data_IF_465036212720
#
_entry.id   IF_465036212720
#
_cell.length_a   1.000
_cell.length_b   1.000
_cell.length_c   1.000
_cell.angle_alpha   90.00
_cell.angle_beta   90.00
_cell.angle_gamma   90.00
#
_symmetry.space_group_name_H-M   'P 1'
#
loop_
_entity.id
_entity.type
_entity.pdbx_description
1 polymer ?
#
# COMPACT_ATOMS: atom_id res chain seq x y z
N UNK A 1 28.39 46.26 0.24
CA UNK A 1 26.58 46.24 0.68
C UNK A 1 27.10 47.30 1.64
N UNK A 2 25.77 48.80 1.92
CA UNK A 2 25.98 49.48 2.66
C UNK A 2 25.64 48.79 4.15
N UNK A 3 25.71 49.29 5.08
CA UNK A 3 25.61 49.08 6.70
C UNK A 3 23.93 48.45 6.83
N UNK A 4 23.52 49.59 6.14
CA UNK A 4 21.92 49.68 6.49
C UNK A 4 21.21 48.28 6.02
N UNK A 5 22.04 47.92 4.66
CA UNK A 5 21.18 46.90 3.65
C UNK A 5 21.48 45.29 4.27
N UNK A 6 22.82 45.45 5.01
CA UNK A 6 23.57 44.43 5.79
C UNK A 6 22.47 43.83 6.94
N UNK A 7 22.12 44.87 7.60
CA UNK A 7 21.38 45.06 8.88
C UNK A 7 19.49 45.03 9.01
N UNK A 8 19.15 45.27 7.57
CA UNK A 8 17.96 45.10 6.79
C UNK A 8 18.03 43.76 6.41
N UNK A 9 19.07 42.74 6.11
CA UNK A 9 19.03 41.66 5.73
C UNK A 9 19.24 40.60 6.44
N UNK A 10 19.42 41.28 7.80
CA UNK A 10 19.51 39.76 9.12
C UNK A 10 18.53 39.96 10.09
N UNK A 11 17.78 41.25 9.79
CA UNK A 11 16.33 41.57 10.80
C UNK A 11 15.46 40.50 9.83
N UNK A 12 15.71 40.65 8.27
CA UNK A 12 14.85 39.70 7.47
C UNK A 12 14.86 38.28 8.04
N UNK A 13 16.33 38.01 8.14
CA UNK A 13 16.69 36.26 8.35
C UNK A 13 16.51 35.96 9.65
N UNK A 14 16.32 36.78 10.53
CA UNK A 14 15.88 36.32 11.70
C UNK A 14 13.97 36.00 12.35
N UNK A 15 13.31 37.49 11.31
CA UNK A 15 12.14 37.31 11.33
C UNK A 15 11.74 35.89 10.73
N UNK A 16 12.45 35.34 9.27
CA UNK A 16 12.20 34.21 8.51
C UNK A 16 12.55 33.16 10.12
N UNK A 17 13.55 32.88 10.27
CA UNK A 17 14.04 32.17 11.63
C UNK A 17 12.67 32.10 12.90
N UNK A 18 12.11 32.89 13.12
CA UNK A 18 11.27 32.69 13.98
C UNK A 18 10.10 32.38 13.13
N UNK A 19 9.57 32.75 12.46
CA UNK A 19 8.42 32.89 11.66
C UNK A 19 8.39 31.95 10.31
N UNK A 20 8.50 30.87 10.44
CA UNK A 20 8.52 29.40 8.99
C UNK A 20 7.62 30.20 8.19
N UNK A 21 6.31 30.26 8.95
CA UNK A 21 5.12 30.81 7.52
C UNK A 21 5.28 32.09 6.46
N UNK A 22 6.12 33.26 7.30
CA UNK A 22 6.73 34.21 6.96
C UNK A 22 7.91 34.10 5.40
N UNK A 23 8.56 33.08 6.09
CA UNK A 23 9.58 32.70 5.05
C UNK A 23 8.70 32.26 3.90
N UNK A 24 8.25 31.43 3.87
CA UNK A 24 7.17 30.49 2.85
C UNK A 24 6.53 31.32 2.18
N UNK A 25 5.87 32.46 2.79
CA UNK A 25 5.20 33.46 1.72
C UNK A 25 5.85 34.18 0.94
N UNK A 26 6.79 34.74 1.88
CA UNK A 26 8.03 35.53 1.26
C UNK A 26 8.78 35.77 0.09
N UNK A 27 9.04 33.94 0.04
CA UNK A 27 10.23 33.51 -1.25
C UNK A 27 8.65 32.52 -2.18
N UNK A 28 8.33 32.06 -1.48
CA UNK A 28 7.09 31.53 -2.49
C UNK A 28 5.82 32.22 -2.97
N UNK A 29 5.39 32.87 -2.52
CA UNK A 29 4.06 33.07 -2.33
C UNK A 29 2.97 32.53 -2.97
N UNK A 30 3.13 32.14 -1.65
CA UNK A 30 1.58 30.49 -1.61
C UNK A 30 0.81 30.82 -0.76
N UNK A 31 -0.23 30.86 -0.54
CA UNK A 31 -1.19 30.54 0.24
C UNK A 31 -1.48 29.39 1.16
N UNK A 32 -1.39 29.22 2.67
CA UNK A 32 -1.20 28.22 3.35
C UNK A 32 -2.23 27.90 4.34
N UNK A 33 -2.66 26.38 3.82
CA UNK A 33 -3.62 25.98 4.22
C UNK A 33 -3.47 25.91 5.56
N UNK A 34 -4.45 25.58 6.79
CA UNK A 34 -4.38 25.32 8.25
C UNK A 34 -3.42 24.24 8.56
N UNK A 35 -3.55 22.83 8.00
CA UNK A 35 -2.29 22.56 8.57
C UNK A 35 -0.82 22.21 8.07
N UNK A 36 -1.14 23.64 7.15
CA UNK A 36 0.46 23.53 6.71
C UNK A 36 0.90 24.93 8.05
N UNK A 37 0.12 25.78 8.36
CA UNK A 37 0.26 26.83 9.28
C UNK A 37 0.94 26.27 10.80
N UNK A 38 0.22 24.84 11.32
CA UNK A 38 0.21 24.20 12.28
C UNK A 38 1.70 23.30 12.03
N UNK A 39 2.32 22.54 10.86
CA UNK A 39 3.17 22.07 10.82
C UNK A 39 4.10 23.57 10.99
N UNK A 40 4.31 24.44 10.07
CA UNK A 40 5.24 25.15 9.72
C UNK A 40 5.44 26.07 11.55
N UNK A 41 4.61 26.59 12.27
CA UNK A 41 4.20 26.62 13.39
C UNK A 41 5.26 26.05 14.98
N UNK A 42 4.52 24.35 14.56
CA UNK A 42 5.58 23.55 15.52
C UNK A 42 7.02 23.34 15.07
N UNK A 43 7.71 23.97 13.93
CA UNK A 43 8.89 24.05 13.85
C UNK A 43 9.70 25.00 14.90
N UNK A 44 9.03 26.10 15.28
CA UNK A 44 9.63 27.21 16.37
C UNK A 44 9.31 26.47 17.80
N UNK A 45 8.16 25.46 17.91
CA UNK A 45 8.00 25.27 19.26
C UNK A 45 9.21 24.34 19.92
N UNK A 46 8.51 23.74 21.18
CA UNK A 46 9.33 22.39 22.20
C UNK A 46 10.12 21.32 21.28
N UNK A 47 8.93 20.75 20.41
CA UNK A 47 9.03 19.36 19.84
C UNK A 47 10.13 19.34 18.41
N UNK A 48 10.95 18.44 18.41
CA UNK A 48 12.39 18.47 17.29
C UNK A 48 11.88 17.61 16.36
N UNK A 49 10.83 16.69 16.60
CA UNK A 49 10.60 15.99 15.25
C UNK A 49 8.96 15.98 15.17
N UNK A 50 8.29 16.33 13.73
CA UNK A 50 7.64 16.79 13.48
C UNK A 50 7.06 15.46 11.90
N UNK A 51 5.80 15.14 12.49
CA UNK A 51 4.97 14.08 11.56
C UNK A 51 3.85 14.86 11.27
N UNK A 52 3.71 14.50 9.54
CA UNK A 52 2.48 14.70 8.92
C UNK A 52 1.81 13.29 8.29
N UNK A 53 0.96 12.63 9.28
CA UNK A 53 0.19 11.98 8.52
C UNK A 53 -1.19 12.48 8.00
N UNK A 54 -0.66 11.46 6.66
CA UNK A 54 -1.61 12.36 5.58
C UNK A 54 -2.15 11.41 4.51
N UNK A 55 -3.30 12.24 4.25
CA UNK A 55 -4.14 11.67 2.76
C UNK A 55 -3.46 11.70 1.67
N UNK A 56 -3.83 11.02 0.37
CA UNK A 56 -3.26 11.24 -0.74
C UNK A 56 -3.22 12.99 -1.44
N UNK A 57 -2.18 13.56 -1.91
CA UNK A 57 -2.63 14.69 -2.92
C UNK A 57 -2.29 16.20 -2.01
N UNK A 58 -2.04 16.09 -0.54
CA UNK A 58 -2.03 17.13 0.11
C UNK A 58 -0.96 18.54 -0.05
N UNK A 59 0.02 17.96 -0.54
CA UNK A 59 1.16 18.68 -0.53
C UNK A 59 2.12 18.15 0.59
N UNK A 60 2.40 17.43 0.95
CA UNK A 60 3.73 16.68 1.36
C UNK A 60 4.85 16.58 1.30
N UNK A 61 5.05 16.59 0.25
CA UNK A 61 6.74 16.74 -0.22
C UNK A 61 6.90 18.32 -0.48
N UNK A 62 6.26 19.21 -1.23
CA UNK A 62 6.03 20.66 -1.00
C UNK A 62 6.52 21.17 0.52
N UNK A 63 5.42 20.39 1.21
CA UNK A 63 6.15 21.11 2.47
C UNK A 63 7.29 20.67 3.67
N UNK A 64 7.97 19.30 3.27
CA UNK A 64 9.01 19.42 2.87
C UNK A 64 10.22 19.53 2.66
N UNK A 65 9.91 20.28 1.27
CA UNK A 65 10.68 21.25 -0.08
C UNK A 65 10.56 22.56 0.94
N UNK A 66 9.50 23.03 1.70
CA UNK A 66 9.91 24.58 2.08
C UNK A 66 10.49 24.44 3.55
N UNK A 67 10.52 23.25 4.60
CA UNK A 67 11.33 23.14 5.48
C UNK A 67 12.84 22.75 5.33
N UNK A 68 12.93 22.38 4.41
CA UNK A 68 14.27 21.78 3.46
C UNK A 68 15.08 23.09 3.15
N UNK A 69 14.08 24.46 2.76
CA UNK A 69 14.76 25.11 2.15
C UNK A 69 14.85 26.60 3.57
N UNK A 70 13.56 26.21 4.40
CA UNK A 70 13.64 26.94 5.76
C UNK A 70 14.87 27.47 6.53
N UNK A 71 15.16 25.38 6.33
CA UNK A 71 16.25 25.24 7.44
C UNK A 71 17.82 25.46 6.58
N UNK A 72 18.19 25.49 5.41
CA UNK A 72 19.10 26.11 4.42
C UNK A 72 19.39 27.41 4.75
N UNK A 73 18.39 27.89 4.57
CA UNK A 73 18.50 29.48 4.63
C UNK A 73 18.55 30.33 5.87
N UNK A 74 17.94 30.05 6.61
CA UNK A 74 17.72 30.87 7.86
C UNK A 74 18.66 30.18 8.99
N UNK A 75 19.43 29.08 9.42
CA UNK A 75 20.22 28.58 10.04
C UNK A 75 21.62 28.84 9.82
N UNK A 76 22.68 29.00 10.40
CA UNK A 76 24.02 29.19 9.89
C UNK A 76 24.38 30.05 11.05
N UNK A 77 25.95 30.05 11.03
CA UNK A 77 26.46 31.05 12.25
C UNK A 77 28.18 30.83 11.17
N UNK A 78 29.48 31.28 11.36
CA UNK A 78 30.30 31.75 10.97
C UNK A 78 31.13 30.52 11.47
N UNK A 79 31.81 29.47 10.81
CA UNK A 79 32.18 28.01 11.05
C UNK A 79 31.15 27.29 11.41
N UNK A 80 29.61 27.12 11.47
CA UNK A 80 28.99 26.25 11.76
C UNK A 80 27.71 25.94 11.12
N UNK A 81 27.76 25.28 9.54
CA UNK A 81 26.69 25.33 8.40
C UNK A 81 25.40 24.80 8.66
N UNK A 82 24.47 24.87 8.69
CA UNK A 82 23.00 23.70 8.17
C UNK A 82 23.86 22.12 7.59
N UNK A 83 23.59 21.06 7.78
CA UNK A 83 23.66 19.48 6.98
C UNK A 83 22.51 19.10 6.98
N UNK A 84 21.95 18.61 6.03
CA UNK A 84 20.65 17.89 5.77
C UNK A 84 21.07 17.01 4.70
N UNK A 85 20.27 15.86 5.11
CA UNK A 85 19.69 14.67 4.35
C UNK A 85 18.75 14.36 4.07
N UNK A 86 17.88 13.99 2.76
CA UNK A 86 16.63 14.02 2.25
C UNK A 86 16.54 12.20 1.86
N UNK A 87 15.80 11.79 2.13
CA UNK A 87 15.54 10.05 2.30
C UNK A 87 13.78 9.80 1.98
N UNK A 88 13.62 8.45 1.05
CA UNK A 88 12.68 8.30 0.94
C UNK A 88 12.62 6.55 0.65
N UNK A 89 11.54 6.02 0.72
CA UNK A 89 11.56 4.21 0.51
C UNK A 89 12.80 4.14 -0.49
N UNK A 90 12.83 4.08 -1.26
CA UNK A 90 13.70 4.30 -2.70
C UNK A 90 14.47 5.64 -3.62
N UNK A 91 15.87 5.35 -4.16
CA UNK A 91 16.33 6.25 -4.91
C UNK A 91 14.87 7.04 -6.00
N UNK A 92 14.35 6.61 -6.69
CA UNK A 92 13.52 6.57 -7.51
C UNK A 92 12.14 7.50 -6.59
N UNK A 93 11.86 7.36 -6.01
CA UNK A 93 10.74 7.61 -5.04
C UNK A 93 11.64 9.22 -4.62
N UNK A 94 12.36 9.55 -4.42
CA UNK A 94 13.01 10.48 -3.97
C UNK A 94 13.22 11.37 -5.06
N UNK A 95 14.01 10.83 -6.30
CA UNK A 95 14.02 11.65 -7.13
C UNK A 95 12.90 12.11 -8.06
N UNK A 96 11.64 11.27 -8.50
CA UNK A 96 10.86 11.73 -8.69
C UNK A 96 9.47 12.56 -7.91
N UNK A 97 9.68 12.95 -6.32
CA UNK A 97 8.81 13.45 -5.95
C UNK A 97 9.46 14.95 -5.10
N UNK A 98 10.15 14.43 -3.85
CA UNK A 98 10.58 15.57 -3.24
C UNK A 98 11.97 15.94 -3.84
N UNK A 99 12.93 15.86 -4.95
CA UNK A 99 13.66 16.48 -5.09
C UNK A 99 13.53 17.23 -6.28
N UNK A 100 12.71 17.02 -7.14
CA UNK A 100 12.31 18.20 -8.45
C UNK A 100 11.00 19.34 -7.45
N UNK A 101 10.72 18.64 -6.12
CA UNK A 101 9.56 19.53 -5.45
C UNK A 101 11.01 20.59 -4.89
N UNK A 102 12.10 20.69 -4.96
CA UNK A 102 13.33 21.44 -4.17
C UNK A 102 13.78 22.32 -5.36
N UNK A 103 13.99 21.47 -6.53
CA UNK A 103 13.93 22.43 -7.76
C UNK A 103 13.12 23.64 -8.29
N UNK A 104 12.04 22.68 -7.79
CA UNK A 104 10.81 24.27 -8.23
C UNK A 104 10.60 25.08 -7.33
N UNK A 105 10.68 25.09 -5.84
CA UNK A 105 10.44 25.87 -4.85
C UNK A 105 12.06 26.67 -5.03
N UNK A 106 12.86 26.19 -5.01
CA UNK A 106 13.96 27.06 -5.43
C UNK A 106 14.59 28.40 -6.82
N UNK A 107 13.42 28.04 -7.62
CA UNK A 107 13.41 28.33 -8.78
C UNK A 107 12.17 29.53 -8.82
N UNK A 108 11.33 29.61 -7.73
CA UNK A 108 10.71 30.75 -7.19
C UNK A 108 10.79 31.85 -6.60
N UNK A 109 12.16 31.34 -5.82
CA UNK A 109 12.82 32.43 -5.07
C UNK A 109 14.14 32.64 -5.48
N UNK A 110 14.51 33.89 -5.66
CA UNK A 110 15.80 34.57 -6.53
C UNK A 110 16.50 34.70 -5.49
N UNK A 111 16.34 34.08 -4.01
CA UNK A 111 17.40 34.94 -2.88
C UNK A 111 18.00 33.72 -2.80
N UNK A 112 17.27 32.64 -3.01
CA UNK A 112 17.48 30.96 -2.90
C UNK A 112 18.52 30.45 -4.26
N UNK A 113 18.21 30.96 -5.44
CA UNK A 113 18.93 31.08 -6.78
C UNK A 113 19.58 31.48 -6.46
N UNK A 114 20.46 32.18 -5.85
CA UNK A 114 21.37 33.13 -5.89
C UNK A 114 22.35 32.71 -4.98
N UNK A 115 21.97 31.88 -3.75
CA UNK A 115 22.68 31.87 -2.55
C UNK A 115 22.98 29.77 -2.63
N UNK A 116 22.05 29.45 -3.09
CA UNK A 116 22.56 27.59 -3.24
C UNK A 116 21.86 27.08 -5.00
N UNK A 117 23.29 26.46 -4.85
CA UNK A 117 23.49 25.36 -6.27
C UNK A 117 22.07 23.89 -5.47
N UNK A 118 21.43 23.81 -6.68
CA UNK A 118 20.88 22.41 -7.15
C UNK A 118 21.91 21.37 -7.78
N UNK A 119 22.01 20.23 -7.60
CA UNK A 119 22.14 19.00 -8.39
C UNK A 119 21.36 18.14 -8.12
N UNK A 120 21.51 16.86 -8.65
CA UNK A 120 20.65 15.86 -8.73
C UNK A 120 21.22 15.16 -7.41
N UNK A 121 22.27 15.20 -6.84
CA UNK A 121 22.45 14.81 -5.49
C UNK A 121 22.44 15.26 -4.33
N UNK A 122 22.66 16.68 -4.39
CA UNK A 122 23.24 17.77 -3.70
C UNK A 122 22.78 18.92 -3.69
N UNK A 123 21.64 19.23 -2.92
CA UNK A 123 22.06 21.38 -2.91
C UNK A 123 22.73 21.71 -1.79
N UNK A 124 23.65 22.94 -2.21
CA UNK A 124 24.54 23.43 -1.62
C UNK A 124 24.80 24.73 -1.61
N UNK A 125 25.12 25.73 -0.75
CA UNK A 125 25.59 26.98 -0.29
C UNK A 125 26.75 27.36 -1.47
N UNK A 126 26.49 28.38 -2.56
CA UNK A 126 27.31 28.60 -3.30
C UNK A 126 29.03 29.11 -2.58
N UNK A 127 28.92 29.61 -1.19
CA UNK A 127 30.25 30.00 -0.86
C UNK A 127 30.58 29.17 0.12
N UNK A 128 29.97 27.63 0.73
CA UNK A 128 30.52 26.52 1.40
C UNK A 128 29.31 25.35 0.87
N UNK A 129 30.55 24.93 -0.01
CA UNK A 129 29.58 23.93 -0.68
C UNK A 129 29.91 22.34 0.24
N UNK A 130 31.26 22.47 0.66
CA UNK A 130 31.67 21.15 2.31
C UNK A 130 30.78 20.79 2.92
N UNK A 131 30.33 22.64 3.23
CA UNK A 131 29.66 22.37 4.82
C UNK A 131 28.27 22.74 4.62
N UNK A 132 28.06 23.11 4.05
CA UNK A 132 26.52 23.86 3.72
C UNK A 132 25.47 23.45 2.50
N UNK A 133 24.87 22.76 3.09
CA UNK A 133 24.06 21.83 2.06
C UNK A 133 23.08 20.67 2.87
N UNK A 134 22.22 19.93 1.90
CA UNK A 134 21.00 18.87 1.70
C UNK A 134 21.59 18.22 0.83
N UNK A 135 22.19 17.02 0.76
CA UNK A 135 22.18 15.84 0.63
C UNK A 135 20.59 14.60 0.36
N UNK A 136 20.93 14.36 -1.24
CA UNK A 136 20.00 13.10 -1.90
C UNK A 136 20.47 11.88 -0.85
N UNK A 137 19.82 11.08 -0.39
CA UNK A 137 20.08 9.12 0.35
C UNK A 137 19.26 8.73 0.05
N UNK A 138 19.67 7.27 0.05
CA UNK A 138 19.05 6.04 -0.09
C UNK A 138 19.70 5.14 0.53
N UNK A 139 18.35 4.50 0.96
CA UNK A 139 18.80 2.50 1.11
C UNK A 139 18.30 1.26 0.58
N UNK A 140 18.64 0.39 0.61
CA UNK A 140 18.07 -0.63 -0.12
C UNK A 140 16.54 -0.60 0.81
N UNK A 141 15.69 -1.76 0.04
CA UNK A 141 14.95 -1.71 0.66
C UNK A 141 14.68 -2.81 2.43
N UNK A 142 15.80 -3.60 1.76
CA UNK A 142 16.34 -4.90 2.59
C UNK A 142 17.35 -4.81 3.30
N UNK A 143 17.81 -3.20 3.56
CA UNK A 143 19.26 -2.81 4.18
C UNK A 143 18.77 -3.14 5.77
N UNK A 144 19.83 -3.62 6.42
CA UNK A 144 20.05 -3.53 8.02
C UNK A 144 19.77 -2.71 8.36
N UNK A 145 19.79 -2.58 9.74
CA UNK A 145 19.78 -1.14 10.51
C UNK A 145 21.47 -0.66 10.75
N UNK A 146 22.44 -1.47 10.45
CA UNK A 146 23.90 -1.19 10.16
C UNK A 146 23.88 0.22 8.99
N UNK A 147 23.47 -0.55 7.31
CA UNK A 147 23.56 0.36 6.25
C UNK A 147 22.80 1.83 6.62
N UNK A 148 21.64 1.39 7.11
CA UNK A 148 20.82 2.60 7.18
C UNK A 148 21.44 3.74 8.12
N UNK A 149 21.95 3.39 9.49
CA UNK A 149 22.61 3.92 10.00
C UNK A 149 23.91 4.71 9.23
N UNK A 150 25.20 4.13 8.34
CA UNK A 150 26.26 4.73 7.73
C UNK A 150 25.27 5.21 6.21
N UNK A 151 23.92 5.53 5.98
CA UNK A 151 23.21 6.59 4.96
C UNK A 151 22.99 7.71 5.61
N UNK A 152 23.06 7.50 6.87
CA UNK A 152 22.97 9.16 7.84
C UNK A 152 23.93 9.65 8.35
N UNK A 153 25.18 9.03 8.04
CA UNK A 153 26.30 9.60 8.75
C UNK A 153 27.28 10.80 8.24
N UNK A 154 27.73 11.34 9.05
CA UNK A 154 28.25 12.38 8.65
C UNK A 154 27.23 14.20 8.31
N UNK A 155 26.15 13.74 9.45
CA UNK A 155 25.29 15.12 9.61
C UNK A 155 25.60 15.65 10.20
N UNK A 156 26.92 15.71 11.17
CA UNK A 156 27.31 16.09 12.34
C UNK A 156 27.16 17.74 12.36
N UNK A 157 26.71 18.79 12.56
CA UNK A 157 26.69 20.24 12.78
C UNK A 157 25.92 20.70 13.51
N UNK A 158 25.83 22.28 13.47
CA UNK A 158 25.29 22.63 14.91
C UNK A 158 23.75 22.54 14.45
N UNK A 159 23.26 22.74 13.47
CA UNK A 159 22.02 22.72 12.94
C UNK A 159 21.67 21.10 11.61
N UNK A 160 21.81 20.21 12.24
CA UNK A 160 21.71 19.46 11.60
C UNK A 160 20.46 19.01 11.27
N UNK A 161 20.00 18.28 10.28
CA UNK A 161 18.27 18.07 9.47
C UNK A 161 18.06 16.40 8.70
N UNK A 162 16.88 15.98 8.87
CA UNK A 162 16.43 15.10 7.90
C UNK A 162 14.63 15.15 7.59
N UNK A 163 15.04 14.90 6.22
CA UNK A 163 13.82 15.15 5.49
C UNK A 163 13.24 13.91 5.23
N UNK A 164 12.16 13.19 5.98
CA UNK A 164 11.64 11.79 5.48
C UNK A 164 10.29 12.09 4.54
N UNK A 165 10.83 11.11 3.38
CA UNK A 165 9.11 11.50 2.68
C UNK A 165 9.13 9.96 2.69
N UNK A 166 7.14 9.71 2.19
CA UNK A 166 7.10 8.37 1.86
C UNK A 166 6.82 7.30 3.08
N UNK A 167 6.79 7.79 4.34
CA UNK A 167 7.50 7.33 5.24
C UNK A 167 6.57 6.19 5.83
N UNK A 168 5.29 6.05 5.02
CA UNK A 168 3.93 5.37 5.69
C UNK A 168 4.82 3.56 5.74
N UNK A 169 5.72 3.07 4.92
CA UNK A 169 6.21 1.99 4.46
C UNK A 169 7.38 1.79 5.43
N UNK A 170 8.15 2.78 5.58
CA UNK A 170 9.26 2.90 6.31
C UNK A 170 9.91 2.45 7.24
N UNK A 171 10.65 1.38 7.32
CA UNK A 171 11.31 0.64 8.57
C UNK A 171 11.37 1.37 9.57
N UNK A 172 11.59 1.16 10.91
CA UNK A 172 11.27 1.91 12.45
C UNK A 172 13.12 2.20 12.41
N UNK A 173 13.74 1.30 11.47
CA UNK A 173 15.49 1.38 11.95
C UNK A 173 16.04 2.84 11.29
N UNK A 174 14.85 3.56 10.58
CA UNK A 174 15.51 4.56 9.61
C UNK A 174 15.08 5.91 10.54
N UNK A 175 13.95 5.76 11.46
CA UNK A 175 14.18 6.38 12.71
C UNK A 175 15.03 6.79 13.71
N UNK A 176 15.67 5.24 14.02
CA UNK A 176 16.69 5.39 14.97
C UNK A 176 17.83 5.76 14.73
N UNK A 177 18.22 5.72 13.16
CA UNK A 177 19.37 6.29 12.69
C UNK A 177 19.01 7.52 12.33
N UNK A 178 17.83 8.32 12.01
CA UNK A 178 17.60 9.86 11.97
C UNK A 178 18.19 10.24 13.36
N UNK A 179 17.53 9.71 14.43
CA UNK A 179 17.34 9.96 15.81
C UNK A 179 19.01 10.23 16.41
N UNK A 180 19.87 10.02 16.02
CA UNK A 180 21.80 9.86 15.94
C UNK A 180 22.02 11.56 15.62
N UNK A 181 21.28 12.08 15.42
CA UNK A 181 21.16 13.56 15.15
C UNK A 181 21.61 14.62 16.24
N UNK A 182 20.65 14.14 17.22
CA UNK A 182 20.61 14.50 18.59
C UNK A 182 21.30 14.60 19.19
N UNK A 183 22.13 13.73 18.79
CA UNK A 183 23.75 12.87 19.83
C UNK A 183 24.78 14.47 20.20
N UNK A 184 24.99 14.78 18.75
CA UNK A 184 25.69 16.30 18.95
C UNK A 184 24.75 17.50 18.74
N UNK A 185 23.93 17.52 18.68
CA UNK A 185 23.16 18.87 18.47
C UNK A 185 21.39 18.85 19.39
N UNK A 186 21.25 18.56 20.36
CA UNK A 186 20.16 18.21 20.70
C UNK A 186 19.08 19.25 20.77
N UNK A 187 19.26 20.72 20.62
CA UNK A 187 18.48 21.48 20.88
C UNK A 187 17.89 21.89 19.26
N UNK A 188 19.10 21.92 18.00
CA UNK A 188 18.99 22.42 16.92
C UNK A 188 18.70 22.05 15.95
N UNK A 189 18.91 19.83 16.21
CA UNK A 189 18.40 19.10 15.17
C UNK A 189 16.71 19.17 15.07
N UNK A 190 16.79 18.58 13.73
CA UNK A 190 14.84 18.71 13.24
C UNK A 190 15.14 17.17 12.72
N UNK A 191 14.30 16.49 12.96
CA UNK A 191 13.16 15.88 11.92
C UNK A 191 11.86 16.53 11.52
N UNK A 192 11.69 15.66 10.32
CA UNK A 192 10.38 15.98 10.09
C UNK A 192 9.93 14.78 8.52
N UNK A 193 8.83 14.23 9.06
CA UNK A 193 8.68 13.48 8.29
C UNK A 193 6.66 13.31 7.54
N UNK A 194 6.81 12.65 6.16
CA UNK A 194 5.19 12.59 5.99
C UNK A 194 5.14 11.66 4.72
N UNK A 195 3.81 11.34 5.45
CA UNK A 195 3.43 9.74 4.76
C UNK A 195 2.10 9.65 4.64
N UNK A 196 1.63 8.67 4.20
CA UNK A 196 0.34 7.98 4.04
C UNK A 196 0.27 7.15 5.05
N UNK A 197 -0.50 6.80 6.25
CA UNK A 197 -0.74 6.04 7.22
C UNK A 197 -0.77 4.79 6.15
N UNK A 198 -0.32 3.79 5.64
CA UNK A 198 -0.44 2.32 4.73
C UNK A 198 -0.35 1.42 5.92
N UNK A 199 0.61 1.79 6.39
CA UNK A 199 0.87 0.27 7.07
C UNK A 199 0.66 0.82 9.25
N UNK A 200 0.26 -0.15 9.61
CA UNK A 200 -0.14 -0.25 11.25
C UNK A 200 1.65 -0.77 11.83
N UNK A 201 2.36 -0.32 11.14
CA UNK A 201 4.26 -1.29 11.42
C UNK A 201 5.06 0.33 11.22
N UNK A 202 5.81 -0.04 10.84
CA UNK A 202 7.12 1.27 10.75
C UNK A 202 7.14 2.66 11.52
N UNK A 203 7.90 3.33 10.87
CA UNK A 203 8.29 4.55 11.09
C UNK A 203 6.96 5.52 11.37
N UNK A 204 6.31 5.48 10.78
CA UNK A 204 5.00 6.60 10.52
C UNK A 204 4.42 6.01 11.70
N UNK A 205 4.28 4.68 12.25
CA UNK A 205 2.64 4.36 12.79
C UNK A 205 3.33 4.74 14.29
N UNK A 206 5.13 4.09 14.60
CA UNK A 206 5.07 4.43 15.94
C UNK A 206 4.86 5.59 16.37
N UNK A 207 5.84 6.81 15.16
CA UNK A 207 5.71 8.46 15.65
C UNK A 207 4.35 8.84 15.69
N UNK A 208 3.25 8.25 15.07
CA UNK A 208 1.75 8.87 15.39
C UNK A 208 1.70 7.85 16.69
N UNK A 209 1.88 7.08 17.29
CA UNK A 209 1.07 5.88 18.09
C UNK A 209 2.87 5.68 19.73
N UNK A 210 3.16 4.64 19.62
CA UNK A 210 4.33 4.62 20.83
C UNK A 210 4.87 5.63 20.84
N UNK A 211 5.82 6.83 20.06
CA UNK A 211 6.49 7.54 20.22
C UNK A 211 5.80 8.96 20.00
N UNK A 212 4.20 9.01 20.21
CA UNK A 212 3.45 10.29 20.14
C UNK A 212 4.05 11.04 21.07
N UNK A 213 4.73 11.06 22.14
CA UNK A 213 4.75 12.61 23.11
C UNK A 213 6.10 12.79 22.74
N UNK A 214 7.05 12.07 21.77
CA UNK A 214 8.06 12.80 21.04
C UNK A 214 8.04 13.82 19.67
N UNK A 215 6.86 13.78 19.11
CA UNK A 215 6.37 14.10 17.93
C UNK A 215 5.32 15.23 18.31
N UNK A 216 5.51 16.02 17.33
CA UNK A 216 4.40 16.96 16.90
C UNK A 216 3.91 16.11 15.68
N UNK A 217 2.47 15.87 15.63
CA UNK A 217 1.99 14.90 14.52
C UNK A 217 0.76 15.84 14.12
N UNK A 218 0.86 16.05 12.99
CA UNK A 218 -0.14 16.71 12.06
C UNK A 218 -1.01 15.78 11.18
N UNK A 219 -2.41 15.27 11.84
CA UNK A 219 -3.56 14.80 10.28
C UNK A 219 -3.94 15.58 9.79
N UNK A 220 -3.81 15.14 8.70
CA UNK A 220 -3.90 15.72 7.33
C UNK A 220 -4.91 15.02 6.48
N UNK A 221 -6.58 15.74 6.63
CA UNK A 221 -7.33 14.52 6.04
C UNK A 221 -7.90 15.61 4.57
N UNK A 222 -8.42 14.24 3.53
CA UNK A 222 -9.23 14.92 2.83
C UNK A 222 -10.84 14.58 2.79
N UNK A 223 -11.27 13.68 3.58
CA UNK A 223 -12.51 13.56 4.35
C UNK A 223 -13.46 14.66 3.97
N UNK A 224 -14.68 14.48 3.26
CA UNK A 224 -15.50 15.49 2.96
C UNK A 224 -16.67 15.93 4.31
N UNK A 225 -16.58 15.22 5.42
CA UNK A 225 -17.32 15.49 6.00
C UNK A 225 -16.68 16.40 7.58
N UNK A 226 -14.94 16.80 6.83
CA UNK A 226 -14.18 17.39 8.08
C UNK A 226 -14.04 17.97 7.55
N UNK A 227 -14.32 19.56 8.56
CA UNK A 227 -14.68 21.39 8.02
C UNK A 227 -12.73 21.82 8.24
N UNK A 228 -12.32 20.88 8.64
CA UNK A 228 -10.41 21.10 8.29
C UNK A 228 -9.92 20.28 7.00
N UNK A 229 -10.84 19.60 6.41
CA UNK A 229 -9.87 19.17 5.47
C UNK A 229 -9.35 19.67 4.70
N UNK A 230 -8.14 19.17 3.77
CA UNK A 230 -7.44 19.88 2.98
C UNK A 230 -8.26 20.31 1.59
N UNK A 231 -8.19 21.52 1.13
CA UNK A 231 -8.35 21.75 0.08
C UNK A 231 -8.25 21.81 -1.60
N UNK A 232 -7.03 20.90 -1.22
CA UNK A 232 -5.80 20.39 -2.28
C UNK A 232 -6.29 19.28 -2.92
N UNK A 233 -7.46 18.13 -2.17
CA UNK A 233 -7.86 17.10 -2.76
C UNK A 233 -9.40 17.69 -3.26
N UNK A 234 -9.80 17.11 -3.96
CA UNK A 234 -11.16 17.66 -4.94
C UNK A 234 -12.40 17.03 -3.67
N UNK A 235 -13.11 18.07 -3.77
CA UNK A 235 -14.01 17.16 -2.67
C UNK A 235 -14.91 15.81 -2.92
N UNK A 236 -15.40 16.58 -5.12
CA UNK A 236 -16.25 15.06 -5.33
C UNK A 236 -15.81 13.79 -5.25
N UNK A 237 -13.95 13.83 -6.04
CA UNK A 237 -13.32 12.63 -6.24
C UNK A 237 -13.22 12.03 -4.87
N UNK A 238 -13.11 12.82 -3.51
CA UNK A 238 -13.23 11.92 -2.08
C UNK A 238 -14.51 11.61 -2.00
N UNK A 239 -15.37 12.49 -2.62
CA UNK A 239 -17.04 11.85 -2.00
C UNK A 239 -16.98 9.90 -3.27
N UNK A 240 -16.76 10.89 -4.10
CA UNK A 240 -16.76 9.65 -5.00
C UNK A 240 -16.42 8.26 -4.64
N UNK A 241 -15.19 8.46 -4.51
CA UNK A 241 -13.81 7.20 -3.67
C UNK A 241 -14.93 6.25 -2.31
N UNK A 242 -14.84 7.12 -1.16
CA UNK A 242 -15.98 6.89 -0.37
C UNK A 242 -17.20 5.87 -0.48
N UNK A 243 -18.18 6.32 -1.82
CA UNK A 243 -18.84 5.83 -2.35
C UNK A 243 -18.85 4.63 -3.03
N UNK A 244 -17.62 4.50 -4.10
CA UNK A 244 -17.50 3.09 -4.78
C UNK A 244 -16.51 2.36 -3.55
N UNK A 245 -15.43 2.56 -2.45
CA UNK A 245 -14.99 1.74 -1.94
C UNK A 245 -15.40 1.10 0.07
N UNK A 246 -16.11 2.23 -0.23
CA UNK A 246 -16.50 2.46 1.70
C UNK A 246 -15.74 3.14 2.31
N UNK A 247 -16.08 3.83 3.25
CA UNK A 247 -15.26 4.88 4.38
C UNK A 247 -14.83 3.77 5.04
N UNK A 248 -14.63 2.64 5.51
CA UNK A 248 -14.06 1.73 6.08
C UNK A 248 -13.18 0.56 5.04
N UNK A 249 -13.35 1.14 4.18
CA UNK A 249 -12.10 0.50 3.62
C UNK A 249 -10.64 1.27 3.82
N UNK A 250 -9.62 0.25 3.85
CA UNK A 250 -8.56 0.33 4.30
C UNK A 250 -7.89 1.47 3.41
N UNK A 251 -8.23 1.37 2.04
CA UNK A 251 -7.19 2.48 1.35
C UNK A 251 -7.71 3.73 1.02
N UNK A 252 -8.96 3.55 1.38
CA UNK A 252 -9.99 4.79 1.63
C UNK A 252 -9.42 5.17 3.49
N UNK A 253 -9.51 5.15 4.40
CA UNK A 253 -8.74 5.47 5.42
C UNK A 253 -7.44 6.28 5.34
N UNK A 254 -6.26 5.11 4.63
CA UNK A 254 -4.98 5.85 4.70
C UNK A 254 -5.08 6.95 3.40
N UNK A 255 -5.31 6.78 2.01
CA UNK A 255 -5.60 8.00 1.30
C UNK A 255 -6.40 9.15 0.88
N UNK A 256 -7.67 9.03 1.71
CA UNK A 256 -8.57 9.92 1.94
C UNK A 256 -9.11 10.50 2.97
N UNK A 257 -8.42 9.75 4.22
CA UNK A 257 -9.08 10.25 5.31
C UNK A 257 -8.10 10.58 6.13
N UNK A 258 -6.93 10.33 5.82
CA UNK A 258 -5.47 10.13 6.74
C UNK A 258 -5.01 9.13 7.92
N UNK A 259 -5.37 8.36 7.66
CA UNK A 259 -6.05 7.28 9.14
C UNK A 259 -5.62 5.95 9.05
N UNK A 260 -4.91 5.26 10.06
CA UNK A 260 -4.54 4.20 9.93
C UNK A 260 -5.61 3.26 10.04
N UNK A 261 -6.21 2.27 9.43
CA UNK A 261 -6.77 1.43 9.46
C UNK A 261 -7.07 0.17 10.47
N UNK A 262 -7.86 0.42 11.12
CA UNK A 262 -8.52 -0.51 12.22
C UNK A 262 -8.23 -1.48 12.41
N UNK A 263 -8.04 -2.70 11.40
CA UNK A 263 -7.63 -3.68 11.19
C UNK A 263 -6.24 -4.12 10.64
N UNK A 264 -6.02 -4.69 10.60
CA UNK A 264 -4.35 -5.46 10.48
C UNK A 264 -4.86 -4.98 8.39
N UNK A 265 -3.54 -4.42 8.32
CA UNK A 265 -3.85 -3.39 6.73
C UNK A 265 -3.91 -4.25 6.10
N UNK A 266 -3.72 -5.28 5.97
CA UNK A 266 -3.24 -6.39 4.40
C UNK A 266 -4.38 -7.63 4.95
N UNK A 267 -5.04 -8.08 5.65
CA UNK A 267 -5.70 -9.41 5.50
C UNK A 267 -6.85 -9.43 5.24
N UNK A 268 -7.23 -10.48 4.17
CA UNK A 268 -8.18 -9.93 3.36
C UNK A 268 -9.44 -10.46 4.46
N UNK A 269 -9.73 -11.23 5.53
CA UNK A 269 -10.42 -12.56 5.86
C UNK A 269 -9.22 -12.33 7.39
N UNK A 270 -10.18 -12.29 8.48
CA UNK A 270 -10.07 -12.58 10.06
C UNK A 270 -9.94 -13.53 10.36
N UNK A 271 -8.84 -14.17 11.47
CA UNK A 271 -9.35 -15.81 11.92
C UNK A 271 -10.41 -15.63 12.51
N UNK A 272 -11.26 -15.04 13.11
CA UNK A 272 -12.32 -14.73 13.48
C UNK A 272 -13.71 -15.13 12.56
N UNK A 273 -13.06 -14.58 11.63
CA UNK A 273 -14.32 -14.43 10.23
C UNK A 273 -14.55 -16.01 9.62
N UNK A 274 -12.94 -16.37 9.60
CA UNK A 274 -12.95 -18.29 9.13
C UNK A 274 -13.24 -18.79 9.98
N UNK A 275 -13.06 -18.81 11.24
CA UNK A 275 -13.70 -19.88 12.39
C UNK A 275 -15.03 -19.62 12.44
N UNK A 276 -15.39 -18.55 12.54
CA UNK A 276 -17.53 -18.35 12.55
C UNK A 276 -17.93 -19.38 11.23
N UNK A 277 -16.73 -19.11 9.94
CA UNK A 277 -17.69 -19.81 8.91
C UNK A 277 -17.39 -21.50 9.03
N UNK A 278 -16.19 -21.82 9.49
CA UNK A 278 -16.47 -23.33 9.98
C UNK A 278 -17.38 -23.71 10.83
N UNK A 279 -17.78 -23.18 12.04
CA UNK A 279 -18.54 -23.16 12.76
C UNK A 279 -19.62 -23.37 12.16
N UNK A 280 -20.17 -22.28 11.17
CA UNK A 280 -21.35 -22.12 10.54
C UNK A 280 -22.07 -23.84 10.22
N UNK A 281 -23.09 -23.72 10.34
CA UNK A 281 -24.35 -24.80 9.84
C UNK A 281 -25.08 -24.10 8.64
N UNK A 282 -25.34 -24.44 7.41
CA UNK A 282 -26.36 -24.09 6.74
C UNK A 282 -27.44 -24.97 6.00
N UNK A 283 -28.20 -24.59 6.14
CA UNK A 283 -29.58 -25.67 5.17
C UNK A 283 -29.63 -26.22 4.59
N UNK A 284 -29.95 -27.27 3.92
CA UNK A 284 -29.96 -27.22 2.29
C UNK A 284 -30.79 -26.22 1.10
N UNK A 285 -31.30 -25.70 1.61
CA UNK A 285 -32.16 -24.74 1.00
C UNK A 285 -31.42 -23.07 0.58
N UNK A 286 -30.65 -23.27 1.53
CA UNK A 286 -29.63 -22.19 1.61
C UNK A 286 -28.65 -21.57 0.40
N UNK A 287 -28.06 -23.58 -0.17
CA UNK A 287 -26.86 -23.34 -1.00
C UNK A 287 -27.48 -24.16 -2.46
N UNK A 288 -28.32 -24.89 -2.28
CA UNK A 288 -28.69 -25.96 -3.51
C UNK A 288 -28.96 -25.95 -4.31
N UNK A 289 -29.53 -24.61 -4.56
CA UNK A 289 -30.00 -23.89 -5.69
C UNK A 289 -28.95 -23.34 -6.92
N UNK A 290 -27.92 -22.87 -6.31
CA UNK A 290 -26.78 -22.47 -7.06
C UNK A 290 -26.13 -23.92 -7.42
N UNK A 291 -25.21 -23.21 -8.69
CA UNK A 291 -24.33 -23.83 -9.45
C UNK A 291 -23.21 -24.46 -8.59
N UNK A 292 -22.61 -26.24 -8.69
CA UNK A 292 -21.93 -26.89 -8.40
C UNK A 292 -20.36 -26.80 -9.13
N UNK A 293 -19.53 -25.99 -8.53
CA UNK A 293 -18.18 -25.69 -9.03
C UNK A 293 -17.00 -26.62 -8.49
N UNK A 294 -16.36 -26.93 -9.09
CA UNK A 294 -15.11 -27.13 -8.82
C UNK A 294 -13.48 -26.36 -9.14
N UNK A 295 -12.92 -26.08 -8.15
CA UNK A 295 -11.61 -25.41 -8.54
C UNK A 295 -10.80 -26.26 -8.44
N UNK A 296 -9.45 -26.12 -9.20
CA UNK A 296 -8.64 -27.24 -9.15
C UNK A 296 -7.63 -26.71 -8.98
N UNK A 297 -6.68 -26.53 -8.16
CA UNK A 297 -5.29 -26.55 -8.28
C UNK A 297 -4.08 -27.12 -8.05
N UNK A 298 -3.48 -26.91 -8.96
CA UNK A 298 -2.35 -28.45 -9.90
C UNK A 298 -0.94 -28.23 -9.61
N UNK A 299 -0.67 -28.99 -8.82
CA UNK A 299 1.10 -29.18 -8.17
C UNK A 299 1.74 -29.94 -9.18
N UNK A 300 2.62 -29.99 -9.18
CA UNK A 300 3.84 -30.64 -9.70
C UNK A 300 4.22 -31.63 -8.56
N UNK A 301 5.15 -32.57 -9.31
CA UNK A 301 6.03 -33.10 -8.82
C UNK A 301 7.02 -32.65 -8.32
N UNK A 302 6.49 -32.64 -6.40
CA UNK A 302 7.45 -32.04 -5.29
C UNK A 302 6.97 -32.16 -3.82
N UNK A 303 7.12 -31.32 -3.04
CA UNK A 303 6.27 -31.06 -1.99
C UNK A 303 4.97 -30.18 -2.11
N UNK A 304 4.61 -29.91 -3.01
CA UNK A 304 3.32 -29.23 -3.50
C UNK A 304 2.25 -30.01 -3.57
N UNK A 305 1.09 -29.86 -3.47
CA UNK A 305 -0.24 -30.95 -3.45
C UNK A 305 -0.90 -30.12 -4.40
N UNK A 306 -1.60 -30.86 -5.48
CA UNK A 306 -2.98 -31.15 -6.09
C UNK A 306 -4.44 -30.59 -5.18
N UNK A 307 -4.90 -29.52 -5.41
CA UNK A 307 -6.23 -29.93 -4.41
C UNK A 307 -7.18 -29.75 -5.31
N UNK A 308 -8.57 -30.08 -5.28
CA UNK A 308 -9.80 -30.36 -5.77
C UNK A 308 -10.49 -29.84 -4.57
N UNK A 309 -11.49 -28.79 -4.81
CA UNK A 309 -12.08 -27.74 -4.07
C UNK A 309 -13.62 -28.01 -4.82
N UNK A 310 -14.60 -28.57 -4.10
CA UNK A 310 -15.98 -28.31 -3.84
C UNK A 310 -16.81 -27.10 -3.52
N UNK A 311 -17.57 -26.59 -4.27
CA UNK A 311 -18.49 -25.21 -3.88
C UNK A 311 -19.37 -25.13 -4.18
N UNK A 312 -20.57 -24.77 -3.45
CA UNK A 312 -22.10 -24.54 -4.35
C UNK A 312 -22.36 -23.51 -3.07
N UNK A 313 -23.20 -22.62 -3.87
CA UNK A 313 -23.48 -21.37 -3.31
C UNK A 313 -22.75 -20.62 -2.32
N UNK A 314 -23.42 -20.96 -0.88
CA UNK A 314 -22.68 -20.37 0.17
C UNK A 314 -21.90 -21.37 0.81
N UNK A 315 -21.78 -23.10 0.29
CA UNK A 315 -21.39 -24.00 0.74
C UNK A 315 -19.85 -24.60 0.49
N UNK A 316 -19.02 -24.69 1.28
CA UNK A 316 -17.83 -25.78 0.20
C UNK A 316 -17.49 -26.26 0.97
N UNK A 317 -17.64 -27.67 0.66
CA UNK A 317 -17.76 -29.01 1.01
C UNK A 317 -15.85 -29.62 1.35
N UNK A 318 -15.50 -30.27 1.89
CA UNK A 318 -14.56 -30.73 1.70
C UNK A 318 -13.78 -31.08 0.40
N UNK A 319 -12.80 -30.29 0.57
CA UNK A 319 -11.57 -31.19 -0.61
C UNK A 319 -10.65 -32.00 -0.86
N UNK A 320 -10.46 -32.65 -1.62
CA UNK A 320 -9.92 -34.36 -2.54
C UNK A 320 -8.48 -33.18 -2.40
N UNK A 321 -7.35 -33.46 -1.94
CA UNK A 321 -5.98 -33.53 -1.61
C UNK A 321 -5.23 -35.12 -2.39
N UNK A 322 -4.57 -34.38 -3.35
CA UNK A 322 -3.74 -35.41 -4.28
C UNK A 322 -1.88 -35.02 -4.13
N UNK A 323 -1.18 -36.56 -3.96
CA UNK A 323 0.12 -36.40 -3.86
C UNK A 323 0.83 -36.93 -4.91
N UNK A 324 1.83 -36.23 -5.51
CA UNK A 324 2.75 -36.84 -6.67
C UNK A 324 2.01 -37.72 -7.73
N UNK A 325 0.97 -37.18 -8.10
CA UNK A 325 -0.22 -37.80 -9.13
C UNK A 325 0.09 -37.31 -11.17
N UNK A 326 0.02 -38.04 -11.65
CA UNK A 326 0.52 -38.07 -13.15
C UNK A 326 -0.96 -37.43 -13.50
N UNK A 327 -1.25 -36.30 -14.42
CA UNK A 327 -2.26 -35.25 -14.93
C UNK A 327 -3.21 -36.48 -15.18
N UNK A 328 -2.86 -37.25 -15.92
CA UNK A 328 -4.06 -38.38 -16.28
C UNK A 328 -4.93 -39.07 -14.92
N UNK A 329 -3.79 -39.70 -14.33
CA UNK A 329 -5.09 -39.52 -12.35
C UNK A 329 -5.62 -38.51 -11.92
N UNK A 330 -4.87 -36.86 -11.58
CA UNK A 330 -5.89 -36.02 -11.63
C UNK A 330 -6.72 -35.83 -12.28
N UNK A 331 -6.68 -35.94 -13.73
CA UNK A 331 -7.82 -35.34 -14.86
C UNK A 331 -9.00 -36.59 -14.39
N UNK A 332 -8.76 -37.99 -14.16
CA UNK A 332 -9.45 -38.88 -13.81
C UNK A 332 -10.44 -39.14 -12.79
N UNK A 333 -9.47 -38.36 -11.37
CA UNK A 333 -10.36 -37.97 -10.06
C UNK A 333 -11.06 -36.97 -10.77
N UNK A 334 -10.84 -35.85 -11.29
CA UNK A 334 -11.68 -34.61 -11.31
C UNK A 334 -12.95 -35.04 -11.79
N UNK A 335 -12.76 -35.93 -12.50
CA UNK A 335 -13.91 -36.55 -13.79
C UNK A 335 -14.85 -37.34 -13.11
N UNK A 336 -14.19 -38.12 -12.04
CA UNK A 336 -14.78 -38.79 -11.41
C UNK A 336 -15.80 -38.05 -9.76
N UNK A 337 -14.97 -36.91 -9.84
CA UNK A 337 -15.78 -36.31 -8.72
C UNK A 337 -16.89 -35.00 -8.87
N UNK A 338 -16.74 -34.91 -10.06
CA UNK A 338 -17.68 -34.00 -11.14
C UNK A 338 -19.06 -34.82 -11.31
N UNK A 339 -18.67 -35.69 -12.04
CA UNK A 339 -19.86 -36.78 -12.22
C UNK A 339 -20.70 -37.31 -10.71
N UNK A 340 -20.07 -38.01 -9.85
CA UNK A 340 -20.68 -38.54 -8.94
C UNK A 340 -21.74 -36.88 -8.36
N UNK A 341 -20.66 -35.99 -8.03
CA UNK A 341 -21.41 -34.91 -7.46
C UNK A 341 -22.38 -33.78 -8.31
N UNK A 342 -22.53 -33.69 -9.72
CA UNK A 342 -23.61 -33.43 -10.31
C UNK A 342 -22.89 -31.94 -10.55
N UNK A 343 -21.47 -31.72 -10.86
CA UNK A 343 -20.64 -30.36 -10.93
C UNK A 343 -21.10 -30.11 -12.80
N UNK A 344 -21.32 -28.38 -12.85
CA UNK A 344 -21.37 -28.08 -13.88
C UNK A 344 -20.46 -27.11 -14.38
N UNK A 345 -19.28 -27.24 -13.38
CA UNK A 345 -17.66 -26.55 -14.27
C UNK A 345 -16.95 -26.87 -13.24
N UNK A 346 -15.57 -26.96 -14.15
CA UNK A 346 -14.74 -26.91 -13.63
C UNK A 346 -13.49 -26.20 -13.82
N UNK A 347 -13.30 -25.32 -12.41
CA UNK A 347 -11.89 -24.64 -13.13
C UNK A 347 -10.88 -24.79 -12.58
N UNK A 348 -9.42 -24.77 -13.44
CA UNK A 348 -8.03 -25.51 -13.21
C UNK A 348 -7.28 -24.07 -13.28
N UNK A 349 -6.70 -24.54 -12.23
CA UNK A 349 -4.93 -23.50 -12.53
C UNK A 349 -4.09 -23.84 -13.84
N UNK A 350 -4.06 -22.63 -14.99
CA UNK A 350 -2.97 -23.02 -15.89
C UNK A 350 -2.39 -21.75 -15.39
N UNK A 351 -1.87 -21.41 -14.87
CA UNK A 351 -0.82 -20.33 -14.44
C UNK A 351 0.81 -21.11 -14.37
N UNK A 352 0.76 -22.01 -14.33
CA UNK A 352 2.61 -22.51 -15.00
C UNK A 352 2.74 -23.83 -15.88
N UNK A 353 1.49 -24.02 -16.89
CA UNK A 353 1.49 -24.95 -17.63
C UNK A 353 1.33 -26.35 -17.22
N UNK A 354 1.23 -26.36 -16.14
CA UNK A 354 0.77 -27.96 -15.59
C UNK A 354 -0.55 -28.41 -15.37
N UNK A 355 -1.33 -27.34 -15.58
CA UNK A 355 -3.25 -27.31 -15.48
C UNK A 355 -3.73 -27.45 -17.14
N UNK A 356 -2.17 -27.79 -17.99
CA UNK A 356 -2.58 -28.15 -19.68
C UNK A 356 -2.70 -29.67 -19.34
N UNK A 357 -2.09 -30.40 -19.13
CA UNK A 357 -2.25 -31.69 -19.49
C UNK A 357 -3.50 -32.25 -18.51
N UNK A 358 -3.96 -31.75 -17.31
CA UNK A 358 -4.90 -32.28 -16.89
C UNK A 358 -6.19 -31.45 -17.57
N UNK A 359 -6.02 -30.18 -18.08
CA UNK A 359 -7.16 -29.38 -19.02
C UNK A 359 -7.51 -30.54 -20.28
N UNK A 360 -6.58 -31.21 -20.77
CA UNK A 360 -6.14 -31.72 -22.14
C UNK A 360 -6.97 -33.50 -21.71
N UNK A 361 -6.70 -34.03 -21.02
CA UNK A 361 -7.48 -34.89 -20.45
C UNK A 361 -8.15 -35.12 -20.25
N UNK A 362 -8.84 -34.25 -19.28
CA UNK A 362 -10.53 -33.87 -19.16
C UNK A 362 -11.40 -33.22 -20.75
N UNK A 363 -10.81 -32.83 -21.52
CA UNK A 363 -11.45 -32.66 -22.88
C UNK A 363 -11.50 -33.29 -23.51
N UNK A 364 -9.91 -34.63 -23.92
CA UNK A 364 -10.27 -35.89 -24.41
C UNK A 364 -11.32 -37.17 -23.88
N UNK A 365 -11.65 -36.50 -22.57
CA UNK A 365 -12.82 -36.98 -21.78
C UNK A 365 -14.15 -36.35 -21.85
N UNK A 366 -14.15 -35.88 -22.75
CA UNK A 366 -15.50 -35.05 -23.05
C UNK A 366 -15.91 -34.17 -21.69
N UNK A 367 -14.98 -33.77 -20.73
CA UNK A 367 -15.78 -32.48 -20.00
C UNK A 367 -14.93 -31.19 -20.50
N UNK A 368 -15.52 -30.48 -19.89
CA UNK A 368 -15.55 -28.78 -20.53
C UNK A 368 -15.26 -28.00 -19.07
N UNK A 369 -13.69 -28.05 -18.86
CA UNK A 369 -12.92 -27.63 -17.63
C UNK A 369 -11.86 -26.22 -18.72
N UNK A 370 -12.06 -24.77 -17.82
CA UNK A 370 -11.92 -24.00 -17.64
C UNK A 370 -10.11 -23.20 -16.91
N UNK A 371 -9.45 -23.33 -18.28
CA UNK A 371 -8.31 -22.79 -17.41
C UNK A 371 -7.90 -21.41 -17.15
N UNK A 372 -7.34 -21.25 -16.08
CA UNK A 372 -7.90 -20.16 -15.21
C UNK A 372 -6.20 -19.37 -15.39
N UNK A 373 -5.57 -18.49 -15.69
CA UNK A 373 -4.03 -17.57 -15.53
C UNK A 373 -4.44 -16.57 -14.33
N UNK A 374 -3.26 -16.78 -13.14
CA UNK A 374 -3.57 -16.08 -12.01
C UNK A 374 -3.34 -14.74 -12.40
N UNK A 375 -2.66 -14.85 -13.47
CA UNK A 375 -1.72 -13.28 -13.68
C UNK A 375 -2.90 -12.61 -15.00
N UNK A 376 -3.25 -13.44 -15.82
CA UNK A 376 -4.83 -12.68 -16.43
C UNK A 376 -5.38 -11.95 -16.12
N UNK A 377 -5.98 -10.94 -16.95
CA UNK A 377 -7.11 -10.04 -17.12
C UNK A 377 -8.32 -10.09 -15.82
N UNK A 378 -8.46 -9.11 -14.80
CA UNK A 378 -9.86 -9.17 -14.05
C UNK A 378 -10.50 -8.73 -14.52
N UNK A 379 -12.10 -9.14 -14.50
CA UNK A 379 -13.66 -8.55 -15.09
C UNK A 379 -13.68 -7.47 -14.53
N UNK A 380 -13.29 -7.36 -13.13
CA UNK A 380 -13.78 -5.93 -12.42
C UNK A 380 -12.11 -5.31 -12.44
N UNK A 381 -12.28 -4.04 -12.91
CA UNK A 381 -10.72 -3.16 -13.43
C UNK A 381 -10.14 -2.74 -12.08
N UNK A 382 -11.05 -3.05 -10.95
CA UNK A 382 -10.69 -2.73 -9.55
C UNK A 382 -9.49 -3.73 -9.10
N UNK A 383 -9.10 -4.84 -9.72
CA UNK A 383 -8.35 -5.30 -8.94
C UNK A 383 -7.08 -5.60 -10.44
N UNK A 384 -5.96 -6.07 -10.03
CA UNK A 384 -4.61 -5.71 -10.83
C UNK A 384 -4.84 -7.05 -11.95
N UNK A 385 -4.88 -8.27 -11.06
CA UNK A 385 -5.20 -9.08 -11.74
C UNK A 385 -6.30 -10.60 -11.44
N UNK A 386 -6.18 -11.53 -12.20
CA UNK A 386 -7.32 -12.24 -12.07
C UNK A 386 -6.98 -13.22 -10.29
N UNK A 387 -5.92 -13.17 -9.84
CA UNK A 387 -5.42 -13.96 -8.86
C UNK A 387 -6.23 -12.97 -7.77
N UNK A 388 -6.12 -11.59 -7.57
CA UNK A 388 -6.40 -10.75 -6.74
C UNK A 388 -8.27 -10.54 -6.75
N UNK A 389 -9.00 -10.61 -7.83
CA UNK A 389 -9.86 -10.63 -7.83
C UNK A 389 -10.73 -11.76 -6.90
N UNK A 390 -10.27 -12.74 -7.52
CA UNK A 390 -11.08 -14.54 -7.06
C UNK A 390 -10.65 -14.15 -5.86
N UNK A 391 -9.33 -14.43 -4.65
CA UNK A 391 -8.95 -14.12 -3.51
C UNK A 391 -9.99 -13.05 -2.70
N UNK A 392 -10.46 -11.36 -3.19
CA UNK A 392 -11.47 -10.95 -2.58
C UNK A 392 -12.59 -11.28 -2.70
N UNK A 393 -13.16 -11.97 -3.95
CA UNK A 393 -14.55 -12.17 -4.11
C UNK A 393 -14.77 -13.38 -3.09
N UNK A 394 -13.83 -14.29 -2.75
CA UNK A 394 -14.04 -15.55 -2.19
C UNK A 394 -13.85 -14.94 -0.06
N UNK A 395 -12.69 -14.06 -0.47
CA UNK A 395 -12.96 -12.97 1.30
C UNK A 395 -14.64 -12.13 1.14
N UNK A 396 -14.88 -11.80 0.40
CA UNK A 396 -16.45 -10.93 0.97
C UNK A 396 -17.62 -12.29 0.83
N UNK A 397 -16.99 -13.74 0.14
CA UNK A 397 -18.39 -14.89 0.43
C UNK A 397 -18.08 -15.39 1.97
N UNK A 398 -16.57 -15.69 2.30
CA UNK A 398 -16.78 -15.99 3.60
C UNK A 398 -17.19 -15.00 4.75
N UNK A 399 -17.24 -13.84 4.51
CA UNK A 399 -18.12 -12.49 5.54
C UNK A 399 -19.26 -12.15 4.94
N UNK A 400 -19.56 -13.05 3.75
CA UNK A 400 -21.35 -12.42 3.40
C UNK A 400 -22.22 -14.18 3.97
N UNK A 401 -21.57 -14.55 5.13
CA UNK A 401 -22.36 -15.96 6.00
C UNK A 401 -21.71 -17.56 4.93
N UNK A 402 -20.76 -17.58 4.52
CA UNK A 402 -20.47 -19.10 3.61
C UNK A 402 -20.18 -20.00 4.89
N UNK A 403 -20.24 -21.30 4.62
CA UNK A 403 -20.04 -22.32 5.51
C UNK A 403 -18.79 -23.29 5.11
N UNK A 404 -17.63 -23.18 5.60
CA UNK A 404 -16.58 -23.77 5.79
C UNK A 404 -16.59 -25.08 5.67
N UNK A 405 -15.55 -26.27 5.50
CA UNK A 405 -15.41 -27.46 5.74
C UNK A 405 -14.17 -27.10 7.15
N UNK A 406 -14.24 -27.82 8.23
CA UNK A 406 -13.30 -27.61 9.29
C UNK A 406 -12.24 -28.08 9.41
N UNK A 407 -11.04 -27.40 8.46
CA UNK A 407 -9.86 -27.79 8.27
C UNK A 407 -8.59 -26.76 8.90
N UNK A 408 -8.11 -26.88 10.11
CA UNK A 408 -6.96 -25.74 11.11
C UNK A 408 -6.03 -25.19 10.11
N UNK A 409 -5.68 -26.48 8.81
CA UNK A 409 -4.71 -25.71 7.64
C UNK A 409 -4.98 -24.66 7.17
N UNK A 410 -6.22 -24.40 7.00
CA UNK A 410 -7.33 -23.72 5.49
C UNK A 410 -7.62 -22.19 6.22
N UNK A 411 -7.91 -22.19 7.90
CA UNK A 411 -7.40 -21.27 8.59
C UNK A 411 -5.93 -20.16 8.41
N UNK A 412 -4.92 -20.66 8.43
CA UNK A 412 -3.91 -20.28 8.16
C UNK A 412 -3.74 -19.69 6.69
N UNK A 413 -3.89 -20.53 5.80
CA UNK A 413 -3.51 -20.29 4.39
C UNK A 413 -4.99 -18.81 4.06
N UNK A 414 -5.97 -19.27 4.51
CA UNK A 414 -6.95 -17.85 3.72
C UNK A 414 -6.69 -16.50 5.07
N UNK A 415 -5.73 -16.51 6.40
CA UNK A 415 -5.58 -15.43 6.63
C UNK A 415 -3.95 -14.67 6.38
N UNK A 416 -3.59 -15.30 6.26
CA UNK A 416 -1.83 -15.14 5.89
C UNK A 416 -1.36 -14.06 4.84
N UNK A 417 -2.25 -14.37 3.25
CA UNK A 417 -1.94 -13.64 2.26
C UNK A 417 -2.44 -12.29 2.71
N UNK A 418 -1.56 -11.47 2.19
CA UNK A 418 -1.80 -9.43 1.98
C UNK A 418 -2.19 -9.03 0.56
N UNK A 419 -2.44 -7.67 1.04
CA UNK A 419 -2.83 -7.28 -0.39
C UNK A 419 -2.15 -5.90 0.00
N UNK A 420 -2.08 -5.47 -1.58
CA UNK A 420 -1.26 -3.93 -1.37
C UNK A 420 -2.29 -2.96 -2.79
N UNK A 421 -1.96 -2.08 -3.23
CA UNK A 421 -2.04 -1.16 -4.45
C UNK A 421 -1.07 -0.62 -4.89
N UNK A 422 -1.17 -1.66 -6.51
CA UNK A 422 -0.24 -1.25 -7.75
C UNK A 422 -0.83 -0.35 -8.87
N UNK A 423 -0.41 1.33 -8.50
CA UNK A 423 -1.65 2.07 -9.56
C UNK A 423 -3.02 2.08 -9.53
N UNK A 424 -3.00 2.27 -8.24
CA UNK A 424 -4.23 2.13 -7.48
C UNK A 424 -5.53 0.92 -7.94
N UNK A 425 -4.84 -0.15 -8.26
CA UNK A 425 -5.50 -1.31 -8.49
C UNK A 425 -5.47 -2.55 -7.25
N UNK A 426 -5.89 -2.98 -6.70
CA UNK A 426 -5.71 -3.98 -5.90
C UNK A 426 -5.12 -5.24 -6.63
N UNK A 427 -3.72 -5.24 -5.64
CA UNK A 427 -3.08 -6.69 -5.56
C UNK A 427 -2.56 -7.41 -4.57
N UNK A 428 -2.95 -8.45 -4.67
CA UNK A 428 -2.93 -9.83 -3.83
C UNK A 428 -1.09 -9.91 -3.68
N UNK A 429 -0.74 -10.08 -2.19
CA UNK A 429 0.77 -10.52 -1.94
C UNK A 429 1.32 -11.92 -3.19
N UNK A 430 2.10 -11.62 -3.62
CA UNK A 430 3.17 -12.69 -4.23
C UNK A 430 3.03 -14.01 -3.48
N UNK A 431 2.83 -14.98 -4.57
CA UNK A 431 2.58 -16.58 -3.50
C UNK A 431 3.63 -17.21 -2.82
N UNK A 432 5.00 -16.22 -3.69
CA UNK A 432 6.16 -16.90 -2.63
C UNK A 432 6.62 -16.45 -1.49
N UNK A 433 5.84 -15.16 -1.35
CA UNK A 433 6.08 -14.78 -0.10
C UNK A 433 5.09 -15.09 0.75
N UNK A 434 4.27 -15.39 0.10
CA UNK A 434 3.00 -16.27 1.40
C UNK A 434 3.61 -17.39 1.43
N UNK A 435 4.13 -18.33 0.74
CA UNK A 435 4.93 -19.68 1.20
C UNK A 435 5.82 -18.92 1.89
N UNK A 436 6.41 -18.63 1.71
CA UNK A 436 8.01 -18.16 2.93
C UNK A 436 7.39 -18.06 4.15
N UNK A 437 6.22 -17.37 4.30
CA UNK A 437 5.64 -17.32 5.69
C UNK A 437 4.92 -18.45 6.32
N UNK A 438 4.00 -18.88 5.37
CA UNK A 438 3.32 -20.26 5.62
C UNK A 438 3.78 -21.57 5.89
N UNK A 439 5.51 -21.52 5.18
CA UNK A 439 6.20 -22.49 4.88
C UNK A 439 5.60 -24.02 4.47
N UNK A 440 5.29 -23.13 3.41
CA UNK A 440 4.14 -24.05 2.59
C UNK A 440 2.72 -23.02 1.08
N UNK A 441 2.77 -23.88 0.21
CA UNK A 441 1.98 -22.80 -0.63
C UNK A 441 0.69 -23.17 -0.39
N UNK A 442 -0.41 -21.91 -0.53
CA UNK A 442 -1.30 -22.06 0.00
C UNK A 442 -2.53 -22.68 -0.83
N UNK A 443 -2.14 -24.00 -0.83
CA UNK A 443 -2.92 -24.81 -1.96
C UNK A 443 -4.23 -24.69 -2.29
N UNK A 444 -4.91 -25.08 -0.68
CA UNK A 444 -6.11 -25.28 -0.32
C UNK A 444 -7.04 -23.89 -0.50
N UNK A 445 -6.47 -23.03 -0.29
CA UNK A 445 -7.13 -21.15 -0.78
C UNK A 445 -6.81 -20.90 -1.80
N UNK A 446 -5.93 -20.97 -2.82
CA UNK A 446 -5.77 -21.55 -4.31
C UNK A 446 -6.75 -21.98 -4.99
N UNK A 447 -7.06 -23.28 -4.56
CA UNK A 447 -7.70 -23.86 -5.01
C UNK A 447 -9.76 -23.89 -5.01
N UNK A 448 -9.55 -22.88 -3.99
CA UNK A 448 -11.40 -22.37 -3.15
C UNK A 448 -11.54 -20.92 -4.38
N UNK A 449 -10.05 -20.53 -4.02
CA UNK A 449 -10.52 -18.79 -4.95
C UNK A 449 -10.55 -19.28 -6.42
N UNK A 450 -10.06 -20.23 -6.73
CA UNK A 450 -10.25 -20.38 -8.04
C UNK A 450 -11.95 -20.69 -8.64
N UNK A 451 -13.26 -21.81 -7.73
CA UNK A 451 -14.47 -21.14 -7.88
C UNK A 451 -15.23 -20.14 -8.23
N UNK A 452 -14.27 -18.64 -8.23
CA UNK A 452 -14.78 -17.55 -8.12
C UNK A 452 -14.26 -17.01 -9.85
N UNK A 453 -13.76 -17.84 -10.54
CA UNK A 453 -13.20 -17.45 -11.97
C UNK A 453 -13.99 -16.78 -12.52
N UNK A 454 -15.38 -17.04 -12.53
CA UNK A 454 -16.61 -16.78 -13.52
C UNK A 454 -17.48 -17.12 -12.85
N UNK A 455 -18.45 -16.11 -12.86
CA UNK A 455 -19.92 -16.70 -12.76
C UNK A 455 -20.47 -17.60 -13.47
N UNK A 456 -21.06 -18.81 -12.59
CA UNK A 456 -21.67 -20.21 -13.15
C UNK A 456 -23.14 -20.19 -13.06
N UNK A 457 -24.23 -19.80 -14.06
CA UNK A 457 -25.56 -19.83 -13.84
C UNK A 457 -26.17 -21.31 -13.42
N UNK A 458 -26.85 -21.51 -12.40
CA UNK A 458 -27.29 -22.69 -11.87
C UNK A 458 -28.16 -23.98 -12.87
N UNK A 459 -28.57 -25.13 -12.56
CA UNK A 459 -28.64 -25.78 -13.69
C UNK A 459 -30.41 -25.11 -13.87
N UNK A 460 -30.92 -24.67 -15.16
CA UNK A 460 -32.27 -24.74 -14.99
C UNK A 460 -33.49 -25.56 -14.71
N UNK A 461 -34.41 -25.34 -14.49
CA UNK A 461 -35.28 -26.03 -13.88
C UNK A 461 -36.01 -26.75 -15.18
N UNK A 462 -35.96 -28.62 -14.99
CA UNK A 462 -36.27 -28.91 -15.72
C UNK A 462 -38.10 -28.88 -16.70
N UNK A 463 -37.77 -28.00 -17.58
CA UNK A 463 -39.04 -27.26 -18.70
C UNK A 463 -38.26 -26.75 -19.11
N UNK A 464 -37.40 -25.70 -19.24
CA UNK A 464 -37.16 -24.54 -20.01
C UNK A 464 -36.00 -25.07 -21.07
N UNK A 465 -36.86 -25.02 -22.14
CA UNK A 465 -36.23 -25.76 -23.62
C UNK A 465 -35.46 -24.58 -24.07
N UNK A 466 -34.73 -24.43 -24.48
CA UNK A 466 -33.86 -23.79 -25.39
C UNK A 466 -33.61 -21.90 -25.18
N UNK A 467 -33.25 -21.85 -24.14
CA UNK A 467 -32.50 -20.50 -24.90
C UNK A 467 -30.71 -20.55 -24.27
N UNK A 468 -29.91 -20.81 -25.68
CA UNK A 468 -28.71 -20.73 -25.17
C UNK A 468 -28.59 -18.88 -25.41
N UNK A 469 -28.50 -18.83 -23.96
CA UNK A 469 -28.01 -17.27 -23.47
C UNK A 469 -26.64 -17.18 -24.33
N UNK A 470 -26.96 -15.93 -25.43
CA UNK A 470 -25.56 -15.29 -25.65
C UNK A 470 -25.42 -14.69 -24.59
N UNK A 471 -24.13 -14.84 -24.41
CA UNK A 471 -23.31 -13.68 -23.20
C UNK A 471 -23.28 -12.62 -23.94
N UNK A 472 -24.50 -11.67 -23.60
CA UNK A 472 -24.05 -10.38 -23.35
C UNK A 472 -22.67 -9.82 -23.41
N UNK A 473 -21.64 -9.35 -24.18
CA UNK A 473 -20.93 -8.85 -23.71
C UNK A 473 -20.19 -7.26 -24.12
N UNK A 474 -21.83 -7.19 -24.65
CA UNK A 474 -21.77 -5.31 -25.03
C UNK A 474 -22.39 -4.87 -23.35
N UNK A 475 -21.98 -4.21 -22.73
CA UNK A 475 -22.53 -3.04 -21.91
C UNK A 475 -22.28 -1.98 -22.35
N UNK A 476 -23.29 -1.39 -23.17
CA UNK A 476 -23.41 0.04 -23.30
C UNK A 476 -23.61 1.10 -22.61
N UNK A 477 -22.30 2.08 -22.28
CA UNK A 477 -22.17 2.73 -20.73
C UNK A 477 -23.02 3.96 -21.09
N UNK A 478 -23.66 4.14 -22.92
CA UNK A 478 -24.49 5.16 -22.36
C UNK A 478 -25.90 5.36 -23.15
N UNK A 479 -26.59 3.96 -21.86
CA UNK A 479 -27.99 4.73 -22.49
C UNK A 479 -28.48 4.46 -21.24
#
# INVERSE_FOLDING_TARGET
MSADKLASARNRMKSWRENPCQFVVDNFRVELDEWQRDVLGALTGDLRRICMKACTGPGKSAMLAWVGWWRLSCFGKAGDHPKGAALSVTRDNLADNLWPELAKWQGRSQFLTQMFTWTKEKIYCNDFPETWFLSARSFAKDADAESIGRALSGLHSAYPFVLLDETGDMPVAVGRAADQIFTGSPINALIIQGGNPTSTSGLLYQSCNTLRSQWHVTTVTADPDDPHRTPRVDINHAREQIELFGRDNPWIMATILGLFPTQGFNSLVGIEEVEAAMARFLRPDAYEWAAKVLGIDVARFGDDRTVIFPRQGLMADRPTILRQQRTTDIAAKCATIHTAWGGQTMFVDDTGHWGHGVIDNLVTARYNPVGIQFHGPPIDPRYKNKRAEMWFLMAEWIKGGAMLPPIPELVAELTTPTYTFSNGKILLEDKDLVKKRLGRSPDLADALALTFAFPVMPPGKPGAVGMTAKVITEYDIFE
#
